data_IF_673267898369
#
_entry.id   IF_673267898369
#
_cell.length_a   1.000
_cell.length_b   1.000
_cell.length_c   1.000
_cell.angle_alpha   90.00
_cell.angle_beta   90.00
_cell.angle_gamma   90.00
#
_symmetry.space_group_name_H-M   'P 1'
#
loop_
_entity.id
_entity.type
_entity.pdbx_description
1 polymer ?
#
# COMPACT_ATOMS: atom_id res chain seq x y z
N UNK A 1 -13.44 30.98 -17.97
CA UNK A 1 -14.19 29.32 -17.68
C UNK A 1 -12.71 28.78 -17.43
N UNK A 2 -12.94 27.66 -15.78
CA UNK A 2 -12.08 27.69 -15.42
C UNK A 2 -11.56 26.45 -16.54
N UNK A 3 -10.17 26.26 -16.40
CA UNK A 3 -9.24 25.26 -16.82
C UNK A 3 -9.50 24.23 -16.40
N UNK A 4 -9.85 22.86 -17.32
CA UNK A 4 -9.78 21.40 -16.51
C UNK A 4 -8.84 21.08 -16.03
N UNK A 5 -9.35 21.10 -14.55
CA UNK A 5 -8.45 20.42 -13.18
C UNK A 5 -8.48 19.12 -14.53
N UNK A 6 -7.17 18.79 -15.44
CA UNK A 6 -6.60 17.14 -14.56
C UNK A 6 -6.63 16.92 -13.05
N UNK A 7 -8.20 16.31 -12.86
CA UNK A 7 -7.81 15.83 -11.79
C UNK A 7 -7.84 14.11 -12.11
N UNK A 8 -6.16 13.62 -12.35
CA UNK A 8 -5.80 12.55 -11.47
C UNK A 8 -7.06 12.63 -10.76
N UNK A 9 -7.80 11.44 -10.94
CA UNK A 9 -8.24 10.89 -9.71
C UNK A 9 -7.29 9.83 -9.62
N UNK A 10 -6.29 10.17 -8.87
CA UNK A 10 -5.53 8.90 -8.10
C UNK A 10 -7.24 8.46 -7.45
N UNK A 11 -7.31 7.22 -7.95
CA UNK A 11 -7.73 6.23 -7.43
C UNK A 11 -7.29 6.02 -6.09
N UNK A 12 -7.32 6.75 -5.03
CA UNK A 12 -7.52 5.86 -3.64
C UNK A 12 -8.32 4.41 -3.87
N UNK A 13 -6.57 3.62 -4.50
CA UNK A 13 -7.01 1.96 -4.38
C UNK A 13 -7.15 2.20 -3.17
N UNK A 14 -7.94 1.42 -2.64
CA UNK A 14 -8.39 1.57 -1.43
C UNK A 14 -7.11 0.82 -0.80
N UNK A 15 -6.04 1.28 -0.17
CA UNK A 15 -4.77 0.41 0.01
C UNK A 15 -4.75 -0.57 1.32
N UNK A 16 -5.56 -1.35 0.65
CA UNK A 16 -6.08 -2.30 1.42
C UNK A 16 -6.07 -3.45 0.81
N UNK A 17 -5.53 -4.62 1.81
CA UNK A 17 -5.99 -6.10 1.20
C UNK A 17 -4.25 -7.38 2.10
N UNK A 18 -4.65 -8.34 1.16
CA UNK A 18 -3.45 -9.05 1.72
C UNK A 18 -1.98 -8.89 0.70
N UNK A 19 -0.82 -8.68 1.83
CA UNK A 19 0.39 -8.87 1.06
C UNK A 19 0.77 -10.12 0.18
N UNK A 20 0.87 -10.17 -1.12
CA UNK A 20 1.30 -11.41 -1.83
C UNK A 20 2.52 -11.28 -1.79
N UNK A 21 3.67 -10.03 -1.98
CA UNK A 21 4.71 -10.28 -2.27
C UNK A 21 5.60 -8.82 -1.87
N UNK A 22 6.59 -9.04 -1.26
CA UNK A 22 7.07 -7.94 -0.44
C UNK A 22 8.89 -7.74 -1.42
N UNK A 23 8.55 -6.82 -2.25
CA UNK A 23 9.65 -6.40 -3.29
C UNK A 23 11.00 -5.30 -2.46
N UNK A 24 10.33 -4.58 -1.85
CA UNK A 24 11.71 -3.88 -0.93
C UNK A 24 10.91 -3.50 0.44
N UNK A 25 13.02 -3.54 1.08
CA UNK A 25 12.40 -3.02 2.72
C UNK A 25 13.52 -2.08 3.05
N UNK A 26 12.83 -1.08 3.99
CA UNK A 26 14.07 -0.14 4.02
C UNK A 26 14.59 0.48 5.56
N UNK A 27 13.61 -0.32 6.63
CA UNK A 27 13.41 -0.45 8.14
C UNK A 27 12.65 0.71 8.37
N UNK A 28 12.02 1.38 7.70
CA UNK A 28 11.04 2.44 7.86
C UNK A 28 9.22 1.84 6.63
N UNK A 29 9.76 1.54 5.30
CA UNK A 29 8.49 1.45 4.51
C UNK A 29 9.26 0.31 3.78
N UNK A 30 8.26 -0.55 3.72
CA UNK A 30 7.89 -1.36 2.42
C UNK A 30 7.34 -1.21 1.13
N UNK A 31 7.87 -2.26 0.15
CA UNK A 31 7.36 -1.81 -0.99
C UNK A 31 6.77 -3.70 -0.97
N UNK A 32 5.23 -3.75 -1.71
CA UNK A 32 4.66 -5.01 -1.37
C UNK A 32 3.11 -4.69 -2.68
N UNK A 33 3.63 -5.75 -3.05
CA UNK A 33 2.50 -6.59 -3.51
C UNK A 33 0.82 -7.36 -3.00
N UNK A 34 0.11 -6.38 -3.22
CA UNK A 34 -1.11 -6.77 -2.58
C UNK A 34 -1.91 -7.55 -3.77
N UNK A 35 -3.30 -8.56 -2.90
CA UNK A 35 -3.57 -9.40 -3.30
C UNK A 35 -4.41 -9.61 -4.88
N UNK A 36 -5.15 -8.05 -4.80
CA UNK A 36 -5.68 -7.19 -5.97
C UNK A 36 -4.55 -7.13 -7.14
N UNK A 37 -3.22 -7.24 -7.37
CA UNK A 37 -2.45 -6.64 -7.85
C UNK A 37 -1.43 -5.66 -7.77
N UNK A 38 -1.91 -4.74 -6.61
CA UNK A 38 -1.82 -3.49 -6.82
C UNK A 38 -0.31 -3.56 -5.92
N UNK A 39 0.68 -3.15 -6.29
CA UNK A 39 1.97 -2.21 -6.11
C UNK A 39 2.38 -0.99 -5.18
N UNK A 40 2.04 -1.22 -4.00
CA UNK A 40 2.20 0.21 -2.95
C UNK A 40 3.12 0.37 -1.98
N UNK A 41 3.71 1.41 -1.89
CA UNK A 41 4.40 1.43 -0.45
C UNK A 41 3.79 1.69 0.80
N UNK A 42 4.09 0.95 2.14
CA UNK A 42 3.17 1.28 3.01
C UNK A 42 4.40 1.43 4.27
N UNK A 43 3.82 2.40 5.60
CA UNK A 43 4.51 2.31 6.22
C UNK A 43 4.62 1.13 7.19
N UNK A 44 5.43 0.57 8.01
CA UNK A 44 5.51 -0.22 8.65
C UNK A 44 6.67 -0.28 9.43
N UNK A 45 6.33 -0.29 11.08
CA UNK A 45 7.36 -0.64 11.86
C UNK A 45 8.49 -1.37 11.99
N UNK A 46 8.33 -2.61 11.37
CA UNK A 46 9.13 -4.25 11.38
C UNK A 46 8.77 -4.50 9.37
N UNK A 47 9.36 -5.23 9.35
CA UNK A 47 9.56 -6.05 7.74
C UNK A 47 8.38 -6.87 7.72
N UNK A 48 7.14 -6.18 7.00
CA UNK A 48 6.18 -6.98 6.03
C UNK A 48 6.48 -8.44 5.96
N UNK A 49 5.17 -9.53 6.26
CA UNK A 49 5.32 -10.70 6.08
C UNK A 49 4.39 -11.09 4.96
N UNK A 50 4.21 -12.15 4.03
CA UNK A 50 3.74 -12.49 3.11
C UNK A 50 2.26 -13.07 4.15
N UNK A 51 1.01 -12.84 3.54
CA UNK A 51 -0.31 -12.79 4.38
C UNK A 51 -0.52 -12.00 4.85
N UNK A 52 -0.34 -10.83 5.48
CA UNK A 52 -0.02 -9.49 6.09
C UNK A 52 -1.02 -8.91 5.74
N UNK A 53 -2.12 -8.08 6.27
CA UNK A 53 -2.86 -7.26 6.07
C UNK A 53 -2.91 -5.56 6.33
N UNK A 54 -2.54 -4.98 5.14
CA UNK A 54 -2.43 -3.39 4.42
C UNK A 54 -4.27 -3.01 4.71
N UNK A 55 -4.29 -2.02 5.21
CA UNK A 55 -5.52 -1.21 5.49
C UNK A 55 -4.92 0.47 5.49
N UNK A 56 -5.53 1.03 4.39
CA UNK A 56 -4.88 2.62 3.96
C UNK A 56 -3.62 2.39 3.62
N UNK A 57 -2.97 1.69 3.25
CA UNK A 57 -1.47 1.93 3.27
C UNK A 57 -0.46 2.09 4.45
N UNK A 58 -1.12 1.26 5.19
CA UNK A 58 -0.37 1.29 6.68
C UNK A 58 -0.55 -0.68 6.82
N UNK A 59 0.46 -1.01 7.26
CA UNK A 59 0.45 -2.44 7.77
C UNK A 59 -0.50 -2.06 9.12
N UNK A 60 -1.32 -2.97 8.76
CA UNK A 60 -2.70 -3.71 10.00
C UNK A 60 -2.04 -4.41 10.96
N UNK A 61 -1.87 -3.63 12.51
CA UNK A 61 -1.54 -4.00 13.09
C UNK A 61 -2.10 -4.88 14.49
N UNK A 62 -3.09 -5.87 13.78
CA UNK A 62 -4.07 -6.32 15.18
C UNK A 62 -2.84 -7.49 16.34
N UNK A 63 -2.71 -6.89 17.05
CA UNK A 63 -1.95 -7.66 18.42
C UNK A 63 -3.39 -8.36 18.56
#
# INVERSE_FOLDING_TARGET
>A
MFITHHMLIKREAMNTGVIVLVTGWNGKSAHVELSNGSTISIKASHRPKLGDWVVEGELSTEL
#
